data_IF_034844749742
#
_entry.id   IF_034844749742
#
_cell.length_a   1.000
_cell.length_b   1.000
_cell.length_c   1.000
_cell.angle_alpha   90.00
_cell.angle_beta   90.00
_cell.angle_gamma   90.00
#
_symmetry.space_group_name_H-M   'P 1'
#
loop_
_entity.id
_entity.type
_entity.pdbx_description
1 polymer ?
#
# COMPACT_ATOMS: atom_id res chain seq x y z
N UNK A 1 19.39 -25.61 37.73
CA UNK A 1 17.66 -25.92 37.39
C UNK A 1 17.73 -24.47 36.82
N UNK A 2 17.90 -24.50 35.30
CA UNK A 2 17.51 -23.21 34.77
C UNK A 2 16.29 -22.70 34.19
N UNK A 3 15.66 -21.26 34.66
CA UNK A 3 14.18 -21.26 34.35
C UNK A 3 14.07 -20.97 32.77
N UNK A 4 14.24 -21.76 31.90
CA UNK A 4 13.29 -21.76 30.95
C UNK A 4 12.16 -21.12 31.15
N UNK A 5 11.99 -19.82 30.74
CA UNK A 5 10.70 -18.58 30.96
C UNK A 5 10.03 -19.34 29.57
N UNK A 6 9.50 -20.00 29.40
CA UNK A 6 8.56 -20.61 28.29
C UNK A 6 8.01 -19.18 27.09
N UNK A 7 8.71 -19.01 26.30
CA UNK A 7 7.97 -18.48 25.20
C UNK A 7 6.86 -19.43 24.82
N UNK A 8 6.35 -19.26 24.88
CA UNK A 8 4.98 -20.14 24.27
C UNK A 8 4.70 -20.16 22.72
N UNK A 9 4.33 -21.16 21.81
CA UNK A 9 4.49 -21.34 20.64
C UNK A 9 4.03 -20.38 19.47
N UNK A 10 4.43 -19.26 19.13
CA UNK A 10 3.48 -18.28 18.70
C UNK A 10 2.22 -18.49 17.59
N UNK A 11 2.30 -20.11 17.09
CA UNK A 11 1.09 -20.31 16.39
C UNK A 11 -0.09 -20.67 17.55
N UNK A 12 0.60 -20.24 19.04
CA UNK A 12 -0.91 -20.97 19.87
C UNK A 12 -1.31 -19.30 20.51
N UNK A 13 -0.59 -18.54 20.04
CA UNK A 13 -0.94 -16.66 20.63
C UNK A 13 -2.33 -16.35 20.00
N UNK A 14 -3.59 -16.32 20.81
CA UNK A 14 -4.44 -15.31 20.59
C UNK A 14 -4.85 -14.38 19.41
N UNK A 15 -5.79 -14.38 18.44
CA UNK A 15 -5.45 -13.16 17.65
C UNK A 15 -4.68 -13.75 16.44
N UNK A 16 -3.83 -14.97 16.25
CA UNK A 16 -2.98 -15.17 14.92
C UNK A 16 -4.00 -15.24 13.58
N UNK A 17 -4.93 -15.83 13.68
CA UNK A 17 -5.79 -15.47 12.36
C UNK A 17 -6.42 -13.72 12.47
N UNK A 18 -7.06 -13.61 13.20
CA UNK A 18 -7.12 -12.31 12.88
C UNK A 18 -5.58 -11.13 12.33
N UNK A 19 -5.04 -11.67 13.05
CA UNK A 19 -3.54 -10.95 12.59
C UNK A 19 -3.21 -10.98 11.24
N UNK A 20 -3.37 -12.00 10.48
CA UNK A 20 -3.47 -12.52 9.14
C UNK A 20 -4.84 -11.61 8.36
N UNK A 21 -5.84 -12.33 8.72
CA UNK A 21 -6.88 -11.77 7.98
C UNK A 21 -6.61 -9.82 7.69
N UNK A 22 -6.12 -9.60 9.00
CA UNK A 22 -5.98 -7.87 8.66
C UNK A 22 -4.65 -7.42 7.74
N UNK A 23 -3.68 -8.30 7.96
CA UNK A 23 -2.36 -8.23 7.16
C UNK A 23 -3.01 -8.16 5.76
N UNK A 24 -3.76 -9.05 5.51
CA UNK A 24 -4.55 -9.54 3.92
C UNK A 24 -4.96 -7.99 3.61
N UNK A 25 -6.37 -7.32 4.75
CA UNK A 25 -7.15 -6.31 4.44
C UNK A 25 -6.45 -4.79 4.19
N UNK A 26 -4.87 -5.03 4.71
CA UNK A 26 -4.23 -3.70 5.05
C UNK A 26 -3.23 -4.01 3.28
N UNK A 27 -2.88 -5.30 3.19
CA UNK A 27 -2.13 -5.28 1.78
C UNK A 27 -2.90 -4.83 0.44
N UNK A 28 -4.35 -5.21 0.72
CA UNK A 28 -5.32 -4.69 -0.25
C UNK A 28 -5.42 -3.10 -0.33
N UNK A 29 -5.30 -2.51 0.43
CA UNK A 29 -5.50 -0.91 0.58
C UNK A 29 -4.25 -0.38 -0.07
N UNK A 30 -3.19 -0.74 0.21
CA UNK A 30 -2.09 -0.39 -0.18
C UNK A 30 -2.27 -0.15 -1.57
N UNK A 31 -2.62 -0.97 -2.23
CA UNK A 31 -3.12 -1.02 -4.29
C UNK A 31 -4.01 -0.87 -4.50
N UNK A 32 -5.30 -0.44 -3.53
CA UNK A 32 -6.51 -0.69 -4.25
C UNK A 32 -7.07 0.60 -4.78
N UNK A 33 -6.78 1.59 -4.20
CA UNK A 33 -6.63 3.28 -4.93
C UNK A 33 -6.17 3.23 -5.97
N UNK A 34 -4.79 2.83 -6.10
CA UNK A 34 -4.46 2.93 -7.37
C UNK A 34 -4.75 2.10 -8.68
N UNK A 35 -5.27 0.51 -8.27
CA UNK A 35 -5.59 -0.22 -9.05
C UNK A 35 -7.08 -0.06 -9.74
N UNK A 36 -7.53 0.81 -8.68
CA UNK A 36 -9.10 1.06 -9.00
C UNK A 36 -8.67 2.73 -9.76
N UNK A 37 -8.03 3.70 -9.72
CA UNK A 37 -7.61 4.50 -10.50
C UNK A 37 -7.23 4.31 -12.26
N UNK A 38 -6.05 2.85 -12.52
CA UNK A 38 -5.83 2.55 -13.50
C UNK A 38 -7.23 1.37 -13.97
N UNK A 39 -7.63 0.97 -13.94
CA UNK A 39 -9.27 0.35 -14.13
C UNK A 39 -10.20 0.68 -14.55
N UNK A 40 -10.58 2.20 -14.46
CA UNK A 40 -11.29 3.06 -14.82
C UNK A 40 -10.78 3.59 -16.18
N UNK A 41 -9.85 3.22 -17.10
CA UNK A 41 -9.22 3.86 -18.01
C UNK A 41 -9.97 4.45 -19.14
N UNK A 42 -11.34 3.72 -19.09
CA UNK A 42 -12.05 4.16 -20.06
C UNK A 42 -12.99 5.23 -20.01
N UNK A 43 -13.10 5.73 -18.70
CA UNK A 43 -13.68 7.18 -18.36
C UNK A 43 -13.21 7.71 -18.51
N UNK A 44 -11.91 7.49 -18.20
CA UNK A 44 -10.62 9.16 -18.55
C UNK A 44 -9.91 9.58 -19.99
N UNK A 45 -10.79 8.12 -20.48
CA UNK A 45 -10.32 8.07 -21.91
C UNK A 45 -11.44 9.28 -22.99
N UNK A 46 -12.57 8.69 -22.22
CA UNK A 46 -13.90 9.42 -22.44
C UNK A 46 -14.02 11.01 -22.20
N UNK A 47 -12.97 11.29 -21.33
CA UNK A 47 -12.79 12.86 -20.59
C UNK A 47 -11.68 13.17 -21.15
N UNK A 48 -10.95 12.84 -21.70
CA UNK A 48 -9.41 13.32 -21.90
C UNK A 48 -8.60 12.62 -23.23
N UNK A 49 -9.66 12.74 -23.96
CA UNK A 49 -9.37 12.06 -25.41
C UNK A 49 -7.95 12.36 -26.17
N UNK A 50 -7.66 13.10 -25.84
CA UNK A 50 -5.60 14.25 -26.24
C UNK A 50 -4.83 13.69 -25.58
N UNK A 51 -5.08 12.84 -24.11
CA UNK A 51 -4.02 12.69 -23.32
C UNK A 51 -3.97 11.52 -23.28
N UNK A 52 -2.87 10.49 -23.21
CA UNK A 52 -2.08 9.45 -22.92
C UNK A 52 -2.38 9.07 -21.42
N UNK A 53 -3.76 8.81 -20.78
CA UNK A 53 -4.00 8.94 -19.30
C UNK A 53 -3.28 7.83 -18.55
N UNK A 54 -3.76 6.55 -18.92
CA UNK A 54 -2.99 5.55 -18.77
C UNK A 54 -1.13 5.56 -17.96
N UNK A 55 -0.48 6.40 -19.58
CA UNK A 55 0.83 6.41 -19.60
C UNK A 55 1.22 7.87 -18.67
N UNK A 56 0.62 8.96 -18.43
CA UNK A 56 0.83 9.77 -17.61
C UNK A 56 0.90 9.92 -16.43
N UNK A 57 -0.26 8.93 -16.11
CA UNK A 57 -1.00 8.63 -14.86
C UNK A 57 0.39 8.15 -13.69
N UNK A 58 0.86 6.84 -14.42
CA UNK A 58 1.98 5.81 -14.12
C UNK A 58 3.06 6.24 -13.86
N UNK A 59 3.50 7.84 -14.95
CA UNK A 59 4.64 8.28 -15.05
C UNK A 59 4.79 9.23 -13.94
N UNK A 60 3.80 9.34 -13.60
CA UNK A 60 3.67 10.67 -12.32
C UNK A 60 4.04 9.45 -11.23
N UNK A 61 3.00 8.87 -11.06
CA UNK A 61 2.80 7.67 -9.53
C UNK A 61 4.61 7.38 -9.42
N UNK A 62 5.09 6.43 -10.11
CA UNK A 62 6.82 5.94 -10.05
C UNK A 62 7.40 6.87 -9.67
N UNK A 63 7.34 8.24 -9.85
CA UNK A 63 8.90 8.56 -9.49
C UNK A 63 8.47 9.38 -7.94
N UNK A 64 7.40 9.72 -7.96
CA UNK A 64 6.92 10.08 -6.20
C UNK A 64 7.21 8.98 -5.33
N UNK A 65 6.60 7.64 -5.83
CA UNK A 65 6.88 6.57 -5.41
C UNK A 65 8.42 6.39 -4.78
N UNK A 66 9.04 6.04 -5.83
CA UNK A 66 10.56 5.83 -5.68
C UNK A 66 11.13 7.07 -4.74
N UNK A 67 11.04 8.15 -5.10
CA UNK A 67 11.60 9.56 -4.62
C UNK A 67 11.24 9.13 -2.93
N UNK A 68 10.09 9.23 -2.86
CA UNK A 68 9.40 9.00 -1.47
C UNK A 68 10.19 7.96 -0.75
N UNK A 69 9.97 6.49 -1.07
CA UNK A 69 10.21 5.15 -0.59
C UNK A 69 11.93 5.36 -0.44
N UNK A 70 13.06 6.02 -1.07
CA UNK A 70 14.07 5.90 -0.85
C UNK A 70 14.59 7.28 0.17
N UNK A 71 14.24 8.10 0.26
CA UNK A 71 14.50 9.19 1.23
C UNK A 71 13.76 8.46 2.62
N UNK A 72 12.47 7.79 2.59
CA UNK A 72 12.31 7.06 3.70
C UNK A 72 13.25 5.62 4.27
N UNK A 73 13.78 5.51 3.21
CA UNK A 73 14.80 4.31 3.38
C UNK A 73 16.43 4.55 3.84
N UNK A 74 16.49 5.85 3.74
CA UNK A 74 17.27 6.64 3.69
C UNK A 74 17.43 7.21 5.51
N UNK A 75 16.08 7.54 5.53
CA UNK A 75 16.18 8.08 7.18
C UNK A 75 15.05 7.27 8.06
N UNK A 76 15.34 5.85 7.63
CA UNK A 76 14.26 4.71 8.42
C UNK A 76 14.47 4.79 10.05
N UNK A 77 15.78 4.31 10.13
CA UNK A 77 16.22 4.25 12.00
C UNK A 77 15.66 5.87 12.70
N UNK A 78 15.39 7.09 12.18
CA UNK A 78 14.46 7.88 12.59
C UNK A 78 12.97 8.18 12.20
N UNK A 79 12.74 7.39 11.54
CA UNK A 79 10.96 7.56 11.19
C UNK A 79 10.34 6.84 12.09
N UNK A 80 9.19 6.87 12.82
CA UNK A 80 8.11 5.83 13.53
C UNK A 80 7.40 4.88 12.72
N UNK A 81 7.54 3.90 12.54
CA UNK A 81 6.80 3.15 11.15
C UNK A 81 4.92 3.48 11.41
N UNK A 82 4.35 3.70 12.93
CA UNK A 82 3.15 3.80 12.95
C UNK A 82 2.73 5.40 12.19
N UNK A 83 3.50 6.11 12.28
CA UNK A 83 3.22 7.28 11.84
C UNK A 83 3.36 7.69 10.39
N UNK A 84 4.51 6.69 9.64
CA UNK A 84 4.35 6.74 8.36
C UNK A 84 3.05 5.54 7.71
N UNK A 85 2.70 4.84 8.06
CA UNK A 85 1.59 3.68 7.76
C UNK A 85 0.57 4.53 8.11
N UNK A 86 -0.08 5.49 9.30
CA UNK A 86 -1.27 5.97 9.72
C UNK A 86 -1.17 7.72 8.44
N UNK A 87 0.00 8.07 8.05
CA UNK A 87 -0.07 9.48 7.27
C UNK A 87 -0.06 8.51 5.98
N UNK A 88 -0.12 7.49 5.51
CA UNK A 88 0.22 6.64 4.08
C UNK A 88 -1.47 6.34 3.75
N UNK A 89 -2.04 5.25 4.90
CA UNK A 89 -3.32 5.09 4.42
C UNK A 89 -4.64 6.31 4.74
N UNK A 90 -4.28 7.11 5.30
CA UNK A 90 -4.51 9.07 5.67
C UNK A 90 -4.71 9.16 4.03
N UNK A 91 -3.52 9.56 4.06
CA UNK A 91 -3.11 10.21 2.16
C UNK A 91 -3.86 9.10 1.15
N UNK A 92 -3.81 8.08 1.55
CA UNK A 92 -4.80 7.25 0.01
C UNK A 92 -6.62 7.25 0.25
N UNK A 93 -7.12 7.81 1.51
CA UNK A 93 -8.09 8.07 1.66
C UNK A 93 -8.52 9.91 1.37
N UNK A 94 -7.96 10.33 1.46
CA UNK A 94 -8.20 11.53 1.60
C UNK A 94 -7.83 11.87 -0.35
N UNK A 95 -6.70 11.23 -1.10
CA UNK A 95 -6.60 11.63 -2.16
C UNK A 95 -7.87 10.57 -2.98
N UNK A 96 -8.40 9.40 -2.49
CA UNK A 96 -9.69 8.94 -3.16
C UNK A 96 -11.12 9.81 -2.95
N UNK A 97 -10.92 10.50 -1.92
CA UNK A 97 -12.37 11.33 -1.83
C UNK A 97 -12.02 12.75 -2.59
N UNK A 98 -10.66 13.20 -2.91
CA UNK A 98 -10.36 14.26 -3.67
C UNK A 98 -10.57 13.96 -4.97
N UNK A 99 -10.33 12.97 -5.49
CA UNK A 99 -10.70 12.13 -6.98
C UNK A 99 -12.30 12.55 -6.70
N UNK A 100 -13.22 11.80 -5.76
CA UNK A 100 -14.23 12.07 -6.15
C UNK A 100 -14.71 13.70 -5.97
N UNK A 101 -14.61 14.34 -5.40
CA UNK A 101 -14.81 15.60 -5.23
C UNK A 101 -14.22 16.40 -6.22
N UNK A 102 -13.27 15.82 -7.18
CA UNK A 102 -12.77 16.69 -8.47
C UNK A 102 -13.65 16.36 -9.22
N UNK A 103 -14.00 15.54 -9.89
CA UNK A 103 -15.40 14.34 -10.55
C UNK A 103 -17.07 15.60 -10.10
N UNK A 104 -16.85 15.52 -8.89
CA UNK A 104 -18.33 16.28 -8.28
C UNK A 104 -18.08 17.74 -8.71
N UNK A 105 -17.26 18.54 -8.83
CA UNK A 105 -17.14 19.44 -8.72
C UNK A 105 -16.90 20.04 -10.06
N UNK A 106 -16.32 19.25 -11.27
CA UNK A 106 -16.39 19.39 -12.37
C UNK A 106 -17.27 18.88 -13.19
N UNK A 107 -18.51 18.34 -12.54
CA UNK A 107 -19.72 17.69 -13.14
C UNK A 107 -18.95 17.17 -14.24
N UNK A 108 -18.41 16.28 -14.15
CA UNK A 108 -17.24 15.15 -15.11
C UNK A 108 -17.12 15.84 -16.03
N UNK A 109 -16.89 17.01 -16.60
CA UNK A 109 -16.36 17.65 -17.46
C UNK A 109 -14.86 17.45 -17.21
N UNK A 110 -14.05 17.09 -18.49
CA UNK A 110 -12.74 16.87 -18.58
C UNK A 110 -12.20 18.76 -18.80
N UNK A 111 -11.04 18.58 -19.28
CA UNK A 111 -10.36 19.94 -19.48
C UNK A 111 -8.82 19.62 -19.46
N UNK A 112 -7.94 20.76 -19.11
CA UNK A 112 -6.51 20.82 -18.78
C UNK A 112 -6.39 20.78 -17.13
N UNK A 113 -7.82 21.78 -15.99
CA UNK A 113 -7.83 21.90 -15.09
C UNK A 113 -7.98 19.97 -14.06
N UNK A 114 -9.12 19.70 -14.72
CA UNK A 114 -9.23 18.30 -14.23
C UNK A 114 -7.93 17.51 -14.37
N UNK A 115 -7.42 17.37 -15.43
CA UNK A 115 -6.46 16.35 -15.80
C UNK A 115 -5.36 16.37 -15.05
N UNK A 116 -4.93 17.73 -14.56
CA UNK A 116 -3.73 18.11 -14.07
C UNK A 116 -4.26 17.82 -12.23
N UNK A 117 -5.36 17.82 -11.76
CA UNK A 117 -6.06 17.46 -10.69
C UNK A 117 -5.93 16.08 -10.34
N UNK A 118 -6.28 15.10 -11.19
CA UNK A 118 -5.98 13.63 -11.24
C UNK A 118 -4.32 13.24 -11.17
N UNK A 119 -3.66 14.16 -11.84
CA UNK A 119 -2.37 13.49 -11.94
C UNK A 119 -1.35 13.74 -10.22
N UNK A 120 -2.37 14.75 -9.61
CA UNK A 120 -1.72 15.74 -8.30
C UNK A 120 -2.38 14.13 -7.39
N UNK A 121 -3.34 13.68 -7.74
CA UNK A 121 -3.87 12.72 -6.95
C UNK A 121 -2.75 11.59 -7.09
N UNK A 122 -2.58 11.24 -8.56
CA UNK A 122 -1.65 10.20 -8.73
C UNK A 122 -0.65 10.22 -8.07
N UNK A 123 0.08 11.14 -7.86
CA UNK A 123 1.35 11.30 -6.81
C UNK A 123 1.41 11.43 -5.87
N UNK A 124 0.13 11.96 -5.28
CA UNK A 124 0.06 11.18 -4.16
C UNK A 124 -0.61 10.15 -3.63
N UNK A 125 -1.25 9.17 -4.40
CA UNK A 125 -1.29 8.02 -4.44
C UNK A 125 0.76 7.08 -4.41
N UNK A 126 1.10 7.88 -4.88
CA UNK A 126 2.56 7.25 -5.15
C UNK A 126 3.28 7.71 -3.78
N UNK A 127 2.87 8.36 -3.10
CA UNK A 127 3.87 9.00 -1.88
C UNK A 127 3.27 8.40 -0.74
N UNK A 128 1.63 8.11 -0.95
CA UNK A 128 1.05 7.25 -0.32
C UNK A 128 1.43 5.74 -0.03
N UNK A 129 1.96 4.95 -1.19
CA UNK A 129 2.03 3.76 -1.42
C UNK A 129 3.50 3.34 -1.05
N UNK A 130 4.39 4.62 -0.94
CA UNK A 130 5.84 4.56 -0.42
C UNK A 130 5.78 4.66 1.19
N UNK A 131 4.79 5.22 1.69
CA UNK A 131 4.62 5.36 3.15
C UNK A 131 4.23 3.60 3.48
N UNK A 132 2.95 3.29 3.25
CA UNK A 132 2.94 2.17 3.41
C UNK A 132 3.38 0.75 2.93
N UNK A 133 3.45 0.38 2.23
CA UNK A 133 4.38 -0.57 1.64
C UNK A 133 5.63 -1.11 2.22
N UNK A 134 6.78 0.32 2.41
CA UNK A 134 7.76 -0.46 2.62
C UNK A 134 7.17 -0.11 4.31
N UNK A 135 6.59 0.54 4.86
CA UNK A 135 6.76 0.91 6.79
C UNK A 135 5.53 -1.15 6.57
N UNK A 136 4.93 -0.99 6.50
CA UNK A 136 4.24 -2.39 6.64
C UNK A 136 4.86 -3.77 6.47
N UNK A 137 6.09 -3.83 5.55
CA UNK A 137 6.67 -4.37 4.77
C UNK A 137 8.40 -4.65 6.16
N UNK A 138 8.84 -3.55 6.55
CA UNK A 138 9.71 -2.96 7.27
C UNK A 138 9.41 -3.50 8.35
N UNK A 139 7.82 -3.39 9.28
CA UNK A 139 7.22 -3.95 10.72
C UNK A 139 6.72 -5.15 10.45
N UNK A 140 6.45 -5.72 9.37
CA UNK A 140 5.82 -7.18 9.73
C UNK A 140 7.03 -8.22 9.15
N UNK A 141 8.37 -7.62 8.64
CA UNK A 141 9.88 -8.71 8.82
C UNK A 141 10.03 -8.99 9.99
N UNK A 142 9.45 -8.07 11.37
CA UNK A 142 9.97 -8.63 12.43
C UNK A 142 9.26 -9.19 13.06
N UNK A 143 8.18 -9.70 12.42
CA UNK A 143 6.96 -10.72 12.79
C UNK A 143 7.25 -12.13 12.03
N UNK A 144 6.17 -12.91 12.35
CA UNK A 144 5.60 -14.13 11.69
C UNK A 144 5.75 -14.44 9.94
N UNK A 145 6.69 -15.00 9.59
CA UNK A 145 6.32 -15.02 7.84
C UNK A 145 4.90 -15.04 7.54
N UNK A 146 3.83 -15.81 8.18
CA UNK A 146 2.86 -15.90 8.24
C UNK A 146 1.76 -14.19 7.62
N UNK A 147 2.60 -13.13 8.04
CA UNK A 147 1.68 -11.98 8.54
C UNK A 147 2.39 -11.37 7.21
N UNK A 148 3.71 -11.12 6.64
CA UNK A 148 4.16 -10.32 5.69
C UNK A 148 3.45 -11.36 4.26
N UNK A 149 4.01 -12.49 4.39
CA UNK A 149 3.01 -13.39 2.95
C UNK A 149 1.66 -13.00 3.15
N UNK A 150 0.86 -12.81 3.85
CA UNK A 150 -0.63 -12.43 4.02
C UNK A 150 -0.56 -10.97 3.51
N UNK A 151 -0.47 -9.99 3.92
CA UNK A 151 0.32 -8.80 3.40
C UNK A 151 0.34 -8.88 1.90
N UNK A 152 1.56 -9.54 1.65
CA UNK A 152 1.43 -9.41 -0.22
C UNK A 152 0.75 -10.29 -0.44
N UNK A 153 0.16 -11.48 -0.22
CA UNK A 153 -0.93 -11.77 -0.87
C UNK A 153 -2.47 -10.59 -0.92
N UNK A 154 -2.35 -10.00 -0.15
CA UNK A 154 -3.60 -8.76 -0.54
C UNK A 154 -3.19 -7.52 -1.18
N UNK A 155 -2.24 -7.35 -1.29
CA UNK A 155 -1.39 -6.75 -2.60
C UNK A 155 -2.00 -7.69 -3.59
N UNK A 156 -1.40 -8.49 -4.00
CA UNK A 156 -1.70 -9.03 -5.13
C UNK A 156 -3.25 -9.35 -5.47
N UNK A 157 -4.33 -9.64 -4.56
CA UNK A 157 -5.52 -10.14 -4.97
C UNK A 157 -6.00 -8.80 -4.73
N UNK A 158 -5.32 -7.26 -4.22
CA UNK A 158 -5.86 -5.87 -4.68
C UNK A 158 -6.75 -5.87 -6.29
N UNK A 159 -5.56 -6.39 -7.36
CA UNK A 159 -6.06 -5.80 -8.70
C UNK A 159 -7.22 -7.31 -9.00
N UNK A 160 -7.23 -8.56 -8.35
CA UNK A 160 -8.14 -9.22 -8.69
C UNK A 160 -9.72 -9.00 -8.91
N UNK A 161 -9.49 -8.16 -7.20
CA UNK A 161 -10.94 -7.57 -6.73
C UNK A 161 -11.00 -6.36 -7.38
N UNK A 162 -10.48 -5.37 -7.79
CA UNK A 162 -10.85 -4.63 -8.67
C UNK A 162 -11.10 -4.84 -10.41
N UNK A 163 -10.50 -5.83 -11.10
CA UNK A 163 -10.57 -6.18 -12.32
C UNK A 163 -12.06 -6.79 -11.96
N UNK A 164 -12.73 -7.42 -10.49
CA UNK A 164 -14.06 -7.96 -10.37
C UNK A 164 -14.93 -7.24 -10.64
N UNK A 165 -14.54 -5.98 -9.58
CA UNK A 165 -15.35 -4.97 -9.04
C UNK A 165 -15.81 -4.19 -10.67
N UNK A 166 -14.70 -4.08 -11.68
CA UNK A 166 -14.90 -3.54 -13.13
C UNK A 166 -16.16 -4.00 -13.44
N UNK A 167 -16.18 -5.49 -13.61
CA UNK A 167 -16.94 -6.33 -14.59
C UNK A 167 -18.47 -5.95 -14.00
N UNK A 168 -18.60 -6.06 -12.88
CA UNK A 168 -19.72 -5.87 -11.75
C UNK A 168 -20.44 -4.29 -12.08
N UNK A 169 -19.59 -3.83 -11.94
CA UNK A 169 -19.76 -1.87 -12.54
C UNK A 169 -20.64 -2.00 -13.91
N UNK A 170 -19.65 -2.75 -14.94
CA UNK A 170 -20.03 -2.33 -16.04
C UNK A 170 -20.99 -3.18 -16.21
N UNK A 171 -21.54 -3.91 -16.13
CA UNK A 171 -22.32 -4.80 -16.23
C UNK A 171 -24.04 -4.04 -15.68
N UNK A 172 -23.84 -3.50 -14.29
CA UNK A 172 -24.66 -2.72 -13.57
C UNK A 172 -25.68 -1.81 -14.13
N UNK A 173 -23.79 -1.21 -14.79
CA UNK A 173 -24.49 0.88 -15.89
C UNK A 173 -24.10 0.50 -16.89
N UNK A 174 -24.29 -0.41 -17.72
CA UNK A 174 -23.91 -1.10 -18.96
C UNK A 174 -25.06 0.08 -20.03
N UNK A 175 -26.56 -0.10 -19.24
CA UNK A 175 -27.73 0.36 -19.79
C UNK A 175 -28.02 1.85 -19.43
N UNK A 176 -27.33 2.36 -18.53
CA UNK A 176 -27.67 3.59 -17.49
C UNK A 176 -26.88 4.71 -19.05
N UNK A 177 -27.55 5.66 -18.68
CA UNK A 177 -26.91 7.53 -18.62
C UNK A 177 -26.08 7.64 -17.73
N UNK A 178 -24.56 8.14 -18.73
CA UNK A 178 -23.54 8.32 -18.25
C UNK A 178 -22.93 7.41 -16.95
N UNK A 179 -22.86 6.12 -17.79
CA UNK A 179 -22.37 4.82 -17.16
C UNK A 179 -21.39 4.55 -16.79
N UNK A 180 -20.47 5.27 -17.24
CA UNK A 180 -18.94 5.15 -16.89
C UNK A 180 -18.57 5.99 -15.87
N UNK A 181 -19.16 7.22 -16.12
CA UNK A 181 -19.10 8.14 -14.73
C UNK A 181 -19.69 7.29 -13.33
N UNK A 182 -20.88 6.98 -13.22
CA UNK A 182 -21.24 6.11 -12.62
C UNK A 182 -20.58 5.41 -12.22
N UNK A 183 -20.16 4.42 -13.01
CA UNK A 183 -19.29 3.06 -12.76
C UNK A 183 -17.86 4.05 -11.60
N UNK A 184 -16.89 4.84 -12.06
CA UNK A 184 -15.78 5.62 -11.15
C UNK A 184 -16.25 6.45 -10.29
N UNK A 185 -17.08 6.64 -10.09
CA UNK A 185 -18.16 7.22 -8.82
C UNK A 185 -18.35 6.16 -8.06
N UNK A 186 -19.03 5.14 -7.80
CA UNK A 186 -19.07 4.10 -7.00
C UNK A 186 -17.55 3.26 -7.21
N UNK A 187 -16.48 3.39 -8.13
CA UNK A 187 -15.50 2.39 -7.62
C UNK A 187 -14.21 3.22 -6.73
N UNK A 188 -14.58 4.61 -7.15
CA UNK A 188 -13.57 5.45 -5.89
C UNK A 188 -14.49 5.45 -4.52
N UNK A 189 -15.59 5.54 -4.94
CA UNK A 189 -16.24 5.30 -3.07
C UNK A 189 -15.85 3.84 -2.43
N UNK A 190 -15.99 2.80 -2.93
CA UNK A 190 -15.74 1.93 -2.44
C UNK A 190 -14.65 1.80 -2.13
N UNK A 191 -13.43 2.71 -3.20
CA UNK A 191 -11.85 2.65 -2.50
C UNK A 191 -11.90 3.60 -1.49
N UNK A 192 -12.58 4.53 -1.16
CA UNK A 192 -12.36 5.55 -0.32
C UNK A 192 -13.12 5.00 1.01
N UNK A 193 -14.07 4.10 1.02
CA UNK A 193 -14.50 3.13 2.09
C UNK A 193 -13.72 1.96 2.38
N UNK A 194 -12.75 1.32 1.57
CA UNK A 194 -11.69 0.40 2.21
C UNK A 194 -10.68 0.94 2.68
N UNK A 195 -10.57 1.91 1.96
CA UNK A 195 -8.93 2.79 2.64
C UNK A 195 -9.85 3.23 4.46
N UNK A 196 -10.89 3.93 4.38
CA UNK A 196 -10.91 4.13 5.53
C UNK A 196 -11.38 3.27 6.68
N UNK A 197 -11.52 1.65 6.18
CA UNK A 197 -11.25 0.86 7.12
C UNK A 197 -9.90 0.18 7.28
N UNK A 198 -9.25 0.48 6.19
CA UNK A 198 -7.32 0.10 6.63
C UNK A 198 -7.03 1.31 7.72
N UNK A 199 -7.25 2.35 7.41
CA UNK A 199 -7.01 3.88 8.84
C UNK A 199 -7.32 2.76 9.90
N UNK A 200 -8.82 2.51 10.08
CA UNK A 200 -9.04 2.01 11.59
C UNK A 200 -8.53 0.35 12.04
N UNK A 201 -8.79 -0.29 10.68
CA UNK A 201 -7.99 -1.68 11.07
C UNK A 201 -6.15 -0.95 11.62
N UNK A 202 -5.66 -0.19 11.00
CA UNK A 202 -4.28 -0.49 11.35
C UNK A 202 -4.07 0.47 12.83
N UNK A 203 -4.87 1.61 12.77
CA UNK A 203 -4.84 2.33 14.09
C UNK A 203 -5.39 1.56 15.18
N UNK A 204 -6.39 0.65 15.48
CA UNK A 204 -7.00 0.60 16.25
C UNK A 204 -7.08 -0.62 16.86
N UNK A 205 -7.03 -1.87 15.89
CA UNK A 205 -7.38 -3.40 15.68
C UNK A 205 -5.55 -4.10 15.94
N UNK A 206 -5.00 -3.91 14.88
CA UNK A 206 -3.50 -3.77 14.55
C UNK A 206 -2.72 -4.01 15.91
N UNK A 207 -2.59 -2.75 16.32
CA UNK A 207 -1.52 -2.54 17.65
C UNK A 207 -2.33 -3.43 18.69
N UNK A 208 -3.39 -3.76 18.97
CA UNK A 208 -4.03 -4.93 20.37
C UNK A 208 -4.10 -6.07 20.37
N UNK A 209 -3.79 -6.60 18.73
CA UNK A 209 -3.77 -7.83 19.08
C UNK A 209 -2.61 -8.50 20.20
N UNK A 210 -2.66 -9.47 20.21
CA UNK A 210 -1.81 -10.07 21.39
C UNK A 210 -0.48 -10.46 21.10
N UNK A 211 -0.84 -11.19 20.04
CA UNK A 211 0.48 -11.49 18.91
C UNK A 211 1.36 -10.96 18.61
N UNK A 212 0.49 -9.74 17.62
CA UNK A 212 1.08 -8.22 17.39
C UNK A 212 2.08 -7.57 18.47
N UNK A 213 1.47 -7.73 19.57
CA UNK A 213 2.26 -6.76 20.94
C UNK A 213 3.77 -7.72 21.22
N UNK A 214 3.11 -8.92 21.09
CA UNK A 214 4.42 -9.95 21.66
C UNK A 214 5.51 -9.52 20.38
N UNK A 215 5.74 -9.44 19.25
CA UNK A 215 6.29 -9.59 18.22
C UNK A 215 7.33 -7.89 18.61
N UNK A 216 6.39 -7.19 18.51
CA UNK A 216 6.80 -5.36 18.51
C UNK A 216 7.56 -5.50 19.84
N UNK A 217 7.52 -5.81 20.92
CA UNK A 217 7.63 -6.32 22.12
C UNK A 217 9.20 -6.90 22.01
N UNK A 218 9.11 -8.18 21.49
CA UNK A 218 10.74 -8.52 21.30
C UNK A 218 11.70 -7.65 20.54
N UNK A 219 10.99 -7.29 19.38
CA UNK A 219 11.53 -6.20 18.38
C UNK A 219 12.16 -5.07 19.02
N UNK A 220 11.93 -4.36 20.10
CA UNK A 220 12.07 -3.27 21.31
C UNK A 220 12.80 -3.51 22.07
N UNK A 221 13.04 -5.09 22.21
CA UNK A 221 14.36 -5.60 23.36
C UNK A 221 15.52 -6.17 22.43
N UNK A 222 15.13 -6.05 21.01
CA UNK A 222 16.19 -6.31 20.17
C UNK A 222 17.30 -5.40 19.63
N UNK A 223 16.54 -3.95 19.82
CA UNK A 223 17.43 -2.78 19.89
C UNK A 223 16.19 -1.52 19.00
N UNK A 224 15.11 -2.34 17.66
CA UNK A 224 14.37 -1.33 16.82
C UNK A 224 13.73 -0.60 17.85
N UNK A 225 14.15 0.97 17.39
CA UNK A 225 13.55 1.95 17.83
C UNK A 225 12.10 2.73 16.73
N UNK A 226 11.78 1.85 15.58
CA UNK A 226 10.69 2.22 15.18
C UNK A 226 9.12 1.67 15.98
N UNK A 227 9.21 0.57 16.28
CA UNK A 227 7.84 0.13 17.47
C UNK A 227 7.47 0.68 18.22
N UNK A 228 8.03 1.57 19.16
CA UNK A 228 7.88 2.26 20.10
C UNK A 228 6.72 3.12 20.17
N UNK A 229 5.97 3.56 19.14
CA UNK A 229 4.73 4.54 19.45
C UNK A 229 3.79 3.26 19.03
N UNK A 230 3.92 2.25 18.17
CA UNK A 230 2.98 0.85 17.93
C UNK A 230 3.01 0.08 19.49
N UNK A 231 3.90 0.22 20.29
CA UNK A 231 3.80 -0.71 21.41
C UNK A 231 2.94 0.42 22.56
N UNK A 232 3.04 1.73 22.38
CA UNK A 232 2.51 2.54 23.24
C UNK A 232 0.49 2.63 22.49
N UNK A 233 0.29 2.38 21.50
CA UNK A 233 -0.97 2.18 21.19
C UNK A 233 -1.49 0.61 21.29
N UNK A 234 -0.37 -0.14 21.41
CA UNK A 234 -0.99 -1.14 21.96
C UNK A 234 -1.50 -1.50 23.64
N UNK A 235 -1.37 -0.52 24.13
CA UNK A 235 -1.15 -0.25 26.08
C UNK A 235 0.26 -0.50 26.45
N UNK A 236 0.97 -0.98 25.95
CA UNK A 236 2.41 -1.18 26.71
C UNK A 236 3.64 0.11 26.71
N UNK A 237 3.75 0.95 27.84
CA UNK A 237 4.55 1.61 27.74
C UNK A 237 6.01 0.90 27.73
N UNK A 238 6.92 1.32 26.77
CA UNK A 238 7.96 0.83 26.59
C UNK A 238 8.98 1.35 27.61
N UNK A 239 9.26 0.06 28.49
CA UNK A 239 10.00 0.58 29.57
C UNK A 239 11.11 1.27 29.12
N UNK A 240 12.04 2.40 30.23
CA UNK A 240 12.81 2.98 29.83
C UNK A 240 14.13 1.72 30.04
N UNK A 241 14.56 2.07 29.06
CA UNK A 241 15.98 1.03 28.81
C UNK A 241 17.00 1.40 29.44
N UNK A 242 17.15 1.05 31.06
CA UNK A 242 18.54 0.99 31.59
C UNK A 242 19.27 0.01 30.85
N UNK A 243 20.63 0.18 30.53
CA UNK A 243 21.94 -0.28 29.54
C UNK A 243 22.06 -1.51 29.98
N UNK A 244 21.42 -2.87 29.33
CA UNK A 244 21.85 -3.93 29.48
C UNK A 244 22.91 -4.58 27.95
N UNK A 245 24.24 -4.62 29.08
CA UNK A 245 25.38 -4.75 28.20
C UNK A 245 25.58 -5.35 27.51
N UNK A 246 25.14 -4.55 25.76
CA UNK A 246 25.22 -4.84 24.37
C UNK A 246 26.08 -5.95 24.54
N UNK A 247 26.18 -7.30 24.00
CA UNK A 247 26.78 -8.83 24.00
C UNK A 247 27.38 -8.73 22.64
N UNK A 248 29.12 -8.80 22.34
CA UNK A 248 29.92 -7.53 21.54
C UNK A 248 29.59 -8.47 20.34
N UNK A 249 28.60 -9.92 20.25
CA UNK A 249 28.39 -10.94 18.87
C UNK A 249 26.81 -10.01 18.64
N UNK A 250 26.36 -8.67 18.57
CA UNK A 250 25.39 -8.17 17.92
C UNK A 250 25.38 -8.01 16.76
N UNK A 251 25.30 -8.83 15.95
CA UNK A 251 24.71 -8.38 14.49
C UNK A 251 25.58 -7.32 13.56
N UNK A 252 26.79 -6.66 13.52
CA UNK A 252 26.69 -5.38 12.86
C UNK A 252 25.94 -5.43 11.44
N UNK A 253 25.44 -4.02 11.73
CA UNK A 253 24.38 -3.45 11.61
C UNK A 253 25.31 -3.37 9.86
N UNK A 254 24.76 -3.76 8.60
CA UNK A 254 25.33 -3.49 7.37
C UNK A 254 24.55 -2.23 6.95
N UNK A 255 24.95 -1.57 6.10
CA UNK A 255 24.37 -0.46 5.50
C UNK A 255 23.98 -0.77 4.17
N UNK A 256 22.87 0.21 3.96
CA UNK A 256 22.20 0.08 2.38
C UNK A 256 22.49 0.03 1.82
N UNK A 257 23.95 0.12 1.39
CA UNK A 257 24.83 0.11 0.04
C UNK A 257 25.73 -1.40 0.08
N UNK A 258 25.74 -1.71 1.11
CA UNK A 258 26.18 -3.27 1.36
C UNK A 258 25.06 -4.38 1.24
N UNK A 259 24.30 -4.15 2.19
CA UNK A 259 22.62 -4.84 1.90
C UNK A 259 22.47 -4.70 0.13
N UNK A 260 22.57 -3.97 -0.62
CA UNK A 260 22.15 -3.80 -1.83
C UNK A 260 22.64 -4.66 -2.99
N UNK A 261 24.41 -4.51 -2.52
CA UNK A 261 25.92 -4.89 -3.08
C UNK A 261 25.68 -7.00 -2.99
N UNK A 262 25.11 -6.98 -1.85
CA UNK A 262 25.20 -8.74 -1.35
C UNK A 262 24.17 -8.89 -2.53
N UNK A 263 23.08 -7.98 -1.95
CA UNK A 263 21.35 -8.52 -3.05
C UNK A 263 21.38 -8.10 -4.44
N UNK A 264 22.88 -7.91 -5.09
CA UNK A 264 22.59 -7.23 -6.64
C UNK A 264 21.90 -8.09 -7.69
N UNK A 265 21.54 -9.35 -7.48
CA UNK A 265 20.94 -10.28 -8.22
C UNK A 265 19.50 -9.54 -8.32
N UNK A 266 18.84 -9.81 -6.92
CA UNK A 266 17.59 -9.72 -6.52
C UNK A 266 16.99 -7.86 -7.08
N UNK A 267 18.09 -7.09 -7.03
CA UNK A 267 17.91 -5.80 -7.13
C UNK A 267 17.63 -5.54 -8.85
N UNK A 268 18.63 -6.33 -9.14
CA UNK A 268 18.34 -6.23 -10.99
C UNK A 268 17.44 -7.04 -11.28
N UNK A 269 17.10 -8.12 -10.96
CA UNK A 269 15.48 -9.06 -11.74
C UNK A 269 14.57 -7.93 -10.51
N UNK A 270 14.37 -7.33 -9.22
CA UNK A 270 13.46 -6.47 -9.38
C UNK A 270 13.31 -5.52 -10.97
N UNK A 271 14.58 -4.63 -10.80
CA UNK A 271 14.63 -3.79 -12.03
C UNK A 271 13.91 -3.65 -13.30
N UNK A 272 14.58 -5.36 -13.67
CA UNK A 272 13.63 -5.62 -14.74
C UNK A 272 12.49 -6.13 -14.78
N UNK A 273 12.00 -6.81 -13.56
CA UNK A 273 10.53 -6.84 -13.79
C UNK A 273 9.48 -5.19 -13.89
N UNK A 274 10.24 -4.71 -13.13
CA UNK A 274 9.64 -3.52 -13.33
C UNK A 274 9.23 -2.26 -14.39
N UNK A 275 10.92 -2.35 -15.21
CA UNK A 275 10.73 -2.18 -16.80
C UNK A 275 10.12 -2.87 -17.57
N UNK A 276 9.93 -3.99 -17.54
CA UNK A 276 9.57 -4.63 -18.25
C UNK A 276 7.66 -4.69 -18.45
N UNK A 277 7.54 -4.68 -17.01
CA UNK A 277 5.87 -4.11 -16.56
C UNK A 277 5.58 -3.03 -16.71
N UNK A 278 6.37 -1.58 -16.85
CA UNK A 278 5.87 -0.42 -17.42
C UNK A 278 6.23 -0.17 -18.69
N UNK A 279 6.87 -1.24 -19.30
CA UNK A 279 6.81 -1.23 -21.08
C UNK A 279 6.00 -1.95 -21.86
N UNK A 280 4.93 -2.42 -20.74
CA UNK A 280 3.57 -3.24 -21.27
C UNK A 280 2.58 -2.53 -20.97
N UNK A 281 2.51 -2.78 -19.46
CA UNK A 281 1.51 -2.44 -18.58
C UNK A 281 1.57 -0.70 -17.69
N UNK A 282 0.36 0.37 -17.50
CA UNK A 282 -0.44 -0.22 -18.78
C UNK A 282 -1.10 0.70 -20.13
N UNK A 283 -0.08 0.92 -20.55
CA UNK A 283 0.18 2.31 -21.48
C UNK A 283 0.00 1.39 -23.44
N UNK A 284 0.81 -0.18 -23.08
CA UNK A 284 1.09 -0.31 -24.35
C UNK A 284 -0.09 -0.99 -24.55
N UNK A 285 -0.87 -2.48 -23.47
CA UNK A 285 -2.31 -2.31 -23.17
C UNK A 285 -3.22 -1.84 -23.77
N UNK A 286 -3.35 -0.89 -22.89
CA UNK A 286 -4.68 0.08 -23.49
C UNK A 286 -4.45 1.11 -24.61
N UNK A 287 -3.40 0.67 -25.48
CA UNK A 287 -3.54 1.22 -26.69
C UNK A 287 -3.72 0.60 -27.94
N UNK A 288 -3.02 -0.97 -27.63
CA UNK A 288 -2.90 -2.15 -28.67
C UNK A 288 -4.40 -2.99 -28.50
N UNK A 289 -5.20 -2.74 -27.25
CA UNK A 289 -6.46 -4.04 -27.08
C UNK A 289 -7.88 -2.85 -27.76
N UNK A 290 -7.82 -1.69 -28.21
CA UNK A 290 -8.72 -0.76 -28.48
C UNK A 290 -9.59 -1.34 -30.05
N UNK A 291 -8.97 -2.15 -30.66
CA UNK A 291 -9.73 -2.70 -31.97
C UNK A 291 -9.89 -4.23 -31.64
N UNK A 292 -10.93 -4.63 -31.08
CA UNK A 292 -10.93 -6.17 -30.84
C UNK A 292 -12.59 -6.19 -30.80
N UNK A 293 -13.53 -7.33 -31.20
CA UNK A 293 -14.52 -8.06 -31.63
C UNK A 293 -15.59 -7.96 -30.06
N UNK A 294 -14.80 -7.48 -29.24
CA UNK A 294 -15.50 -7.81 -28.17
C UNK A 294 -15.85 -6.02 -27.83
N UNK A 295 -15.58 -5.11 -28.45
CA UNK A 295 -15.82 -3.64 -28.48
C UNK A 295 -15.73 -2.67 -27.27
N UNK A 296 -16.27 -2.23 -26.67
CA UNK A 296 -16.23 -1.31 -25.48
C UNK A 296 -15.62 -2.69 -24.08
N UNK A 297 -15.98 -4.25 -23.84
CA UNK A 297 -15.82 -5.06 -23.17
C UNK A 297 -14.50 -5.25 -23.02
#
# INVERSE_FOLDING_TARGET
MTNNGGYGDPAKLEGNYVAILVCWLLGNGCLFSWNSMLTIEDYYGNLFPHYHSPRVLTLVYQPFALGTLAILAYHEAKINTRKRNLFGYSLFLISSLGILILDLSTSGKGGLGTFIGICIFSGLFGVADANVQGGMIGDLSLMSPAFIQSFLAGLAASGALTSALRLITKAAFDNSTDGLRKGAITFFAISAFFEFLCVILYALVFPKLPVVKHYRSKAASEGSKTVTADLAAGGIQALPYEGAEEDPKRLERLSNKQLLLENKAYAATMFMIYALTLSIFPGFLSEDTGKHSLGSW
#
